data_IF_123703658327
#
_entry.id   IF_123703658327
#
_cell.length_a   1.000
_cell.length_b   1.000
_cell.length_c   1.000
_cell.angle_alpha   90.00
_cell.angle_beta   90.00
_cell.angle_gamma   90.00
#
_symmetry.space_group_name_H-M   'P 1'
#
loop_
_entity.id
_entity.type
_entity.pdbx_description
1 polymer ?
#
# COMPACT_ATOMS: atom_id res chain seq x y z
N UNK A 1 3.85 1.42 -17.06
CA UNK A 1 3.69 1.70 -15.45
C UNK A 1 2.46 0.79 -14.90
N UNK A 2 1.99 0.48 -13.65
CA UNK A 2 1.40 -0.20 -13.60
C UNK A 2 0.63 0.10 -11.82
N UNK A 3 -0.13 0.46 -11.07
CA UNK A 3 -0.64 1.29 -10.18
C UNK A 3 -1.24 -0.49 -9.23
N UNK A 4 -1.60 -0.26 -7.65
CA UNK A 4 -1.86 -0.53 -6.88
C UNK A 4 -2.99 0.17 -5.69
N UNK A 5 -3.77 0.58 -5.79
CA UNK A 5 -4.73 0.94 -4.86
C UNK A 5 -5.47 0.20 -3.90
N UNK A 6 -4.85 0.58 -2.08
CA UNK A 6 -5.51 -0.22 -1.22
C UNK A 6 -6.16 0.85 -0.28
N UNK A 7 -7.64 0.84 -0.18
CA UNK A 7 -8.11 1.57 0.50
C UNK A 7 -9.00 1.03 2.09
N UNK A 8 -8.91 1.14 3.08
CA UNK A 8 -8.87 0.44 4.63
C UNK A 8 -10.10 1.66 5.08
N UNK A 9 -10.83 1.13 5.45
CA UNK A 9 -12.05 2.07 6.06
C UNK A 9 -12.30 1.41 6.90
N UNK A 10 -13.59 1.98 7.88
CA UNK A 10 -13.70 1.98 9.02
C UNK A 10 -12.97 1.92 10.40
N UNK A 11 -11.86 2.06 10.68
CA UNK A 11 -10.56 2.97 11.09
C UNK A 11 -9.90 3.97 11.20
N UNK A 12 -10.10 4.92 11.66
CA UNK A 12 -9.28 6.08 11.12
C UNK A 12 -7.73 6.06 11.84
N UNK A 13 -7.82 5.26 12.88
CA UNK A 13 -6.31 4.95 13.68
C UNK A 13 -5.54 4.67 12.49
N UNK A 14 -5.55 3.76 11.21
CA UNK A 14 -4.70 2.70 10.81
C UNK A 14 -4.00 3.47 9.84
N UNK A 15 -4.16 5.18 9.39
CA UNK A 15 -2.59 5.81 8.94
C UNK A 15 -2.16 6.17 9.93
N UNK A 16 -2.12 5.98 11.40
CA UNK A 16 -1.13 6.64 12.51
C UNK A 16 -0.08 5.14 12.23
N UNK A 17 -1.24 3.98 12.75
CA UNK A 17 -0.52 2.34 12.68
C UNK A 17 0.62 2.65 11.74
N UNK A 18 0.25 2.64 10.17
CA UNK A 18 0.97 2.30 9.19
C UNK A 18 2.02 3.27 9.01
N UNK A 19 1.87 4.77 9.53
CA UNK A 19 3.11 5.63 9.71
C UNK A 19 4.40 5.29 10.62
N UNK A 20 3.82 4.46 12.09
CA UNK A 20 4.75 4.17 12.77
C UNK A 20 5.72 3.42 12.46
N UNK A 21 4.94 2.39 11.07
CA UNK A 21 6.08 1.17 10.98
C UNK A 21 6.68 2.19 9.24
N UNK A 22 6.92 2.96 9.21
CA UNK A 22 7.19 4.02 7.69
C UNK A 22 8.30 3.49 7.22
N UNK A 23 9.34 3.29 8.15
CA UNK A 23 10.52 2.59 7.46
C UNK A 23 10.69 0.97 7.22
N UNK A 24 9.65 0.16 7.99
CA UNK A 24 9.79 -1.03 7.18
C UNK A 24 8.55 -0.95 5.86
N UNK A 25 7.40 -0.40 6.07
CA UNK A 25 6.55 -0.04 4.68
C UNK A 25 7.64 0.70 3.77
N UNK A 26 8.06 1.42 3.54
CA UNK A 26 9.22 1.61 2.61
C UNK A 26 9.85 0.58 1.50
N UNK A 27 10.34 0.34 2.48
CA UNK A 27 11.67 -1.04 2.75
C UNK A 27 11.04 -2.11 1.57
N UNK A 28 9.47 -2.60 2.53
CA UNK A 28 9.06 -3.85 1.65
C UNK A 28 8.38 -3.13 0.28
N UNK A 29 7.62 -2.18 0.32
CA UNK A 29 7.29 -1.22 -1.47
C UNK A 29 8.51 -0.65 -2.13
N UNK A 30 9.47 -0.50 -1.41
CA UNK A 30 10.84 -0.19 -2.58
C UNK A 30 11.33 -1.14 -3.07
N UNK A 31 11.56 -2.46 -2.17
CA UNK A 31 12.74 -3.68 -2.51
C UNK A 31 12.00 -4.28 -3.35
N UNK A 32 10.91 -4.07 -3.82
CA UNK A 32 10.03 -4.82 -4.75
C UNK A 32 10.93 -3.71 -6.25
N UNK A 33 11.08 -4.82 -7.06
CA UNK A 33 11.53 -4.55 -8.83
C UNK A 33 10.24 -3.76 -9.74
N UNK A 34 11.22 -2.77 -10.01
CA UNK A 34 10.63 -1.93 -10.68
C UNK A 34 9.78 -0.88 -9.70
N UNK A 35 10.00 -0.54 -8.30
CA UNK A 35 9.10 0.99 -7.55
C UNK A 35 9.20 2.05 -8.50
N UNK A 36 8.21 2.83 -8.46
CA UNK A 36 8.10 4.23 -9.31
C UNK A 36 7.77 5.33 -8.07
N UNK A 37 6.92 4.82 -7.00
CA UNK A 37 6.36 5.71 -6.20
C UNK A 37 4.93 4.62 -4.77
N UNK A 38 5.57 5.61 -3.74
CA UNK A 38 4.56 5.05 -2.36
C UNK A 38 3.86 6.24 -2.21
N UNK A 39 2.46 6.05 -1.83
CA UNK A 39 1.68 7.50 -0.89
C UNK A 39 0.76 6.63 0.04
N UNK A 40 1.02 7.06 1.45
CA UNK A 40 -0.03 6.98 2.28
C UNK A 40 -0.99 8.12 2.44
N UNK A 41 -2.48 8.00 2.27
CA UNK A 41 -3.13 9.03 1.90
C UNK A 41 -4.61 9.18 3.33
N UNK A 42 -3.98 9.56 4.85
CA UNK A 42 -5.12 9.66 5.40
C UNK A 42 -6.94 9.97 4.60
N UNK A 43 -7.63 9.19 4.90
CA UNK A 43 -8.83 9.38 4.68
C UNK A 43 -10.03 10.37 5.63
N UNK A 44 -11.11 10.53 5.56
CA UNK A 44 -11.90 10.85 7.11
C UNK A 44 -12.01 9.40 7.88
N UNK A 45 -12.15 8.30 7.24
CA UNK A 45 -12.82 7.13 7.78
C UNK A 45 -11.49 5.80 8.05
N UNK A 46 -9.90 6.56 7.45
CA UNK A 46 -9.41 5.28 7.06
C UNK A 46 -7.93 6.02 6.59
N UNK A 47 -7.89 5.12 5.57
CA UNK A 47 -6.60 5.55 4.57
C UNK A 47 -6.66 4.83 3.05
N UNK A 48 -6.36 5.61 1.87
CA UNK A 48 -5.65 4.91 1.12
C UNK A 48 -4.23 4.90 0.69
N UNK A 49 -3.96 3.74 0.18
CA UNK A 49 -2.13 3.26 -0.58
C UNK A 49 -2.35 3.16 -1.93
N UNK A 50 -0.79 3.87 -2.28
CA UNK A 50 -0.94 4.22 -3.79
C UNK A 50 0.16 4.05 -3.95
N UNK A 51 0.77 2.58 -4.96
CA UNK A 51 1.76 2.14 -5.46
C UNK A 51 1.98 2.05 -6.82
N UNK A 52 2.96 2.84 -7.22
CA UNK A 52 3.18 2.25 -9.35
C UNK A 52 4.50 1.63 -9.01
N UNK A 53 4.83 0.65 -10.05
CA UNK A 53 5.63 -0.40 -10.54
C UNK A 53 5.63 -0.19 -12.37
N UNK A 54 7.08 -0.61 -12.83
CA UNK A 54 6.98 -0.45 -14.11
C UNK A 54 5.85 -1.47 -14.53
N UNK A 55 5.80 -2.33 -13.87
CA UNK A 55 4.94 -3.15 -14.38
C UNK A 55 3.62 -4.09 -13.60
N UNK A 56 2.86 -5.12 -14.02
CA UNK A 56 2.23 -5.20 -13.36
C UNK A 56 2.46 -6.44 -12.38
N UNK A 57 3.62 -7.28 -12.65
CA UNK A 57 4.41 -7.82 -11.65
C UNK A 57 4.88 -7.50 -10.25
N UNK A 58 5.50 -6.47 -10.90
CA UNK A 58 5.96 -5.82 -9.35
C UNK A 58 4.96 -4.86 -8.66
N UNK A 59 3.59 -4.91 -9.28
CA UNK A 59 2.30 -4.55 -8.27
C UNK A 59 1.66 -5.55 -7.49
N UNK A 60 1.72 -7.08 -8.07
CA UNK A 60 1.24 -8.19 -7.99
C UNK A 60 1.57 -8.40 -6.80
N UNK A 61 3.48 -8.67 -6.58
CA UNK A 61 4.19 -9.04 -5.70
C UNK A 61 4.33 -7.90 -4.66
N UNK A 62 4.05 -6.71 -4.94
CA UNK A 62 3.84 -5.79 -3.86
C UNK A 62 2.38 -6.15 -2.98
N UNK A 63 1.20 -7.04 -3.27
CA UNK A 63 0.29 -6.71 -2.62
C UNK A 63 0.22 -8.26 -1.51
N UNK A 64 1.24 -9.44 -2.71
CA UNK A 64 1.63 -10.10 -1.98
C UNK A 64 2.37 -10.01 -0.40
N UNK A 65 3.53 -8.86 -0.21
CA UNK A 65 4.09 -8.84 -0.10
C UNK A 65 3.41 -7.82 1.13
N UNK A 66 3.05 -6.55 1.29
CA UNK A 66 2.23 -6.24 2.01
C UNK A 66 0.69 -6.51 2.57
N UNK A 67 0.11 -7.99 2.32
CA UNK A 67 -0.63 -8.82 2.86
C UNK A 67 0.08 -9.62 4.03
N UNK A 68 1.21 -10.60 3.85
CA UNK A 68 2.42 -10.89 4.47
C UNK A 68 2.50 -10.05 5.92
N UNK A 69 3.06 -9.14 5.17
CA UNK A 69 3.47 -7.92 6.47
C UNK A 69 2.02 -7.56 7.33
N UNK A 70 1.24 -7.41 6.90
CA UNK A 70 0.29 -6.61 7.98
C UNK A 70 -0.37 -7.97 8.74
N UNK A 71 -0.27 -9.64 8.10
CA UNK A 71 -0.27 -10.29 9.19
C UNK A 71 0.40 -10.43 10.22
N UNK A 72 2.01 -10.10 9.69
CA UNK A 72 2.71 -10.35 10.79
C UNK A 72 2.72 -9.05 11.76
N UNK A 73 2.04 -7.99 11.58
CA UNK A 73 1.42 -7.06 12.31
C UNK A 73 0.06 -7.28 12.86
N UNK A 74 -0.81 -7.82 13.06
CA UNK A 74 -1.97 -7.76 13.22
C UNK A 74 -2.13 -7.31 15.01
N UNK A 75 -1.61 -7.61 15.62
CA UNK A 75 -1.67 -7.31 16.95
C UNK A 75 -1.20 -5.24 17.14
N UNK A 76 -0.65 -4.94 16.40
CA UNK A 76 -0.55 -3.59 15.73
C UNK A 76 -1.27 -2.13 14.73
N UNK A 77 -1.76 -3.66 13.72
CA UNK A 77 -2.89 -2.84 12.82
C UNK A 77 -3.41 -3.38 13.30
N UNK A 78 -5.06 -2.67 13.42
CA UNK A 78 -6.34 -3.57 13.75
C UNK A 78 -6.52 -3.52 12.38
N UNK A 79 -7.24 -5.26 12.15
CA UNK A 79 -7.23 -5.76 10.28
C UNK A 79 -8.52 -4.99 10.22
N UNK A 80 -8.04 -4.53 9.27
CA UNK A 80 -9.17 -3.80 8.04
C UNK A 80 -9.19 -4.72 6.60
N UNK A 81 -9.97 -5.49 5.74
CA UNK A 81 -9.26 -6.32 4.94
C UNK A 81 -9.24 -5.38 3.94
N UNK A 82 -8.40 -4.79 3.12
CA UNK A 82 -8.50 -3.47 2.35
C UNK A 82 -9.49 -3.67 1.38
N UNK A 83 -10.15 -2.62 0.28
CA UNK A 83 -10.61 -3.28 -1.25
C UNK A 83 -9.24 -2.88 -1.89
N UNK A 84 -8.57 -3.59 -2.49
CA UNK A 84 -7.63 -3.58 -3.43
C UNK A 84 -8.13 -3.32 -5.02
N UNK A 85 -7.41 -1.97 -5.59
CA UNK A 85 -7.60 -2.07 -6.89
C UNK A 85 -6.68 -1.95 -7.80
N UNK A 86 -6.16 -2.07 -9.04
CA UNK A 86 -4.82 -2.32 -9.84
C UNK A 86 -5.39 -1.93 -11.18
N UNK A 87 -4.80 -1.14 -12.04
CA UNK A 87 -4.25 -1.47 -13.36
C UNK A 87 -3.13 -0.69 -13.64
N UNK A 88 -3.10 -0.38 -14.96
CA UNK A 88 -2.46 0.46 -15.84
C UNK A 88 -2.48 1.61 -15.55
N UNK A 89 -1.22 2.33 -15.61
CA UNK A 89 -1.44 4.01 -15.63
C UNK A 89 -1.31 4.59 -17.11
N UNK A 90 -2.30 4.89 -17.34
CA UNK A 90 -2.73 5.79 -18.87
C UNK A 90 -2.15 6.84 -18.49
N UNK A 91 -2.24 8.08 -17.94
CA UNK A 91 -1.79 8.97 -17.62
C UNK A 91 -0.75 9.44 -16.33
N UNK A 92 0.44 10.27 -16.66
CA UNK A 92 1.16 10.35 -15.58
C UNK A 92 1.87 12.08 -15.98
N UNK A 93 1.98 12.60 -14.53
CA UNK A 93 2.56 14.57 -14.49
C UNK A 93 3.36 13.89 -13.63
N UNK A 94 4.60 14.19 -14.01
CA UNK A 94 5.99 14.74 -12.59
C UNK A 94 6.78 15.41 -13.29
#
# INVERSE_FOLDING_TARGET
MYAVIRTYAGNAEIADQLAAHADEVKRLVSGVAGFRGYYLVRTEGGCTTFTVYDDQTGAEESTRLAADWIRDHESEITQSTPQVASGEVVIQAS
#
